data_IF_656620505411
#
_entry.id   IF_656620505411
#
_cell.length_a   1.000
_cell.length_b   1.000
_cell.length_c   1.000
_cell.angle_alpha   90.00
_cell.angle_beta   90.00
_cell.angle_gamma   90.00
#
_symmetry.space_group_name_H-M   'P 1'
#
loop_
_entity.id
_entity.type
_entity.pdbx_description
1 polymer ?
#
# COMPACT_ATOMS: atom_id res chain seq x y z
N UNK A 1 14.42 2.18 -0.24
CA UNK A 1 13.42 2.62 0.11
C UNK A 1 12.37 2.58 -0.08
N UNK A 2 11.05 2.94 -0.60
CA UNK A 2 9.39 2.99 -0.46
C UNK A 2 9.32 4.39 -0.97
N UNK A 3 10.13 4.97 -1.82
CA UNK A 3 10.14 6.11 -2.83
C UNK A 3 10.77 7.57 -2.29
N UNK A 4 10.39 8.56 -2.74
CA UNK A 4 9.51 9.09 -3.93
C UNK A 4 9.57 8.67 -5.11
N UNK A 5 8.73 8.25 -6.69
CA UNK A 5 9.03 7.39 -7.33
C UNK A 5 9.61 8.82 -8.40
N UNK A 6 10.02 8.29 -9.52
CA UNK A 6 10.29 9.32 -10.33
C UNK A 6 9.02 9.28 -12.05
N UNK A 7 8.74 10.18 -12.49
CA UNK A 7 7.75 10.27 -13.22
C UNK A 7 8.56 10.96 -14.27
N UNK A 8 9.02 11.11 -15.52
CA UNK A 8 9.23 12.21 -16.79
C UNK A 8 10.29 12.60 -16.21
N UNK A 9 11.14 12.02 -15.24
CA UNK A 9 12.70 13.20 -14.69
C UNK A 9 12.21 13.85 -13.06
N UNK A 10 10.74 13.99 -12.63
CA UNK A 10 10.02 14.34 -11.56
C UNK A 10 10.02 13.68 -10.46
N UNK A 11 10.33 13.82 -9.25
CA UNK A 11 10.05 12.90 -8.31
C UNK A 11 8.91 13.42 -7.47
N UNK A 12 7.95 12.43 -7.59
CA UNK A 12 6.39 12.85 -7.17
C UNK A 12 6.35 12.26 -5.35
N UNK A 13 6.38 13.35 -4.48
CA UNK A 13 6.43 12.59 -3.12
C UNK A 13 5.24 12.00 -2.88
N UNK A 14 4.16 12.34 -3.38
CA UNK A 14 2.66 11.08 -2.65
C UNK A 14 3.36 10.17 -3.25
N UNK A 15 3.65 9.47 -4.15
CA UNK A 15 4.13 8.00 -4.17
C UNK A 15 5.13 7.07 -3.48
N UNK A 16 5.75 8.48 -2.36
CA UNK A 16 6.55 7.79 -1.58
C UNK A 16 5.62 6.59 -0.38
N UNK A 17 6.05 5.63 -0.11
CA UNK A 17 5.17 4.71 1.17
C UNK A 17 5.66 5.41 2.78
N UNK A 18 7.09 6.45 2.61
CA UNK A 18 7.19 6.63 3.69
C UNK A 18 6.25 8.35 4.01
N UNK A 19 5.63 8.56 3.20
CA UNK A 19 5.09 9.83 3.36
C UNK A 19 4.24 9.61 4.37
N UNK A 20 4.27 10.65 5.30
CA UNK A 20 3.44 10.72 6.48
C UNK A 20 1.71 10.90 6.00
N UNK A 21 0.16 10.18 5.95
CA UNK A 21 -0.53 11.05 5.63
C UNK A 21 -1.41 9.77 6.24
N UNK A 22 -2.38 9.91 7.33
CA UNK A 22 -2.89 9.15 8.00
C UNK A 22 -4.06 8.56 6.83
N UNK A 23 -4.34 7.09 7.22
CA UNK A 23 -5.24 6.04 6.15
C UNK A 23 -5.25 4.85 7.47
N UNK A 24 -7.02 4.98 6.84
CA UNK A 24 -7.78 3.78 7.53
C UNK A 24 -8.04 2.15 6.57
N UNK A 25 -7.67 1.23 7.33
CA UNK A 25 -7.60 -0.22 6.14
C UNK A 25 -8.00 -1.15 7.70
N UNK A 26 -8.79 -1.95 6.92
CA UNK A 26 -9.47 -2.88 7.57
C UNK A 26 -8.94 -4.38 7.88
N UNK A 27 -9.30 -5.09 8.63
CA UNK A 27 -8.69 -6.11 9.23
C UNK A 27 -7.12 -6.73 9.59
N UNK A 28 -6.30 -5.29 9.70
CA UNK A 28 -5.02 -6.05 10.09
C UNK A 28 -4.59 -6.55 11.83
N UNK A 29 -5.62 -5.80 12.46
CA UNK A 29 -4.98 -5.57 13.85
C UNK A 29 -6.31 -6.11 14.80
N UNK A 30 -7.04 -7.25 14.08
CA UNK A 30 -8.26 -7.45 15.00
C UNK A 30 -7.81 -8.57 15.89
N UNK A 31 -7.66 -8.50 17.26
CA UNK A 31 -7.76 -9.47 18.27
C UNK A 31 -9.21 -9.52 18.99
N UNK A 32 -10.16 -10.40 19.00
CA UNK A 32 -10.99 -10.59 19.32
C UNK A 32 -10.50 -11.21 20.56
N UNK A 33 -10.48 -9.95 21.93
CA UNK A 33 -10.11 -10.05 23.41
C UNK A 33 -11.48 -10.59 24.51
N UNK A 34 -12.50 -9.88 23.69
CA UNK A 34 -14.12 -9.94 24.49
C UNK A 34 -14.99 -10.75 24.02
N UNK A 35 -14.78 -11.20 22.35
CA UNK A 35 -15.68 -12.09 21.93
C UNK A 35 -16.84 -10.67 21.33
N UNK A 36 -16.13 -9.15 21.43
CA UNK A 36 -16.92 -8.06 20.56
C UNK A 36 -16.00 -8.02 19.76
N UNK A 37 -16.33 -8.34 18.30
CA UNK A 37 -15.76 -7.52 16.54
C UNK A 37 -16.05 -6.48 17.16
N UNK A 38 -14.58 -5.19 17.18
CA UNK A 38 -14.49 -3.54 17.21
C UNK A 38 -14.42 -3.53 15.82
N UNK A 39 -15.87 -3.46 15.03
CA UNK A 39 -15.27 -2.84 13.77
C UNK A 39 -14.58 -1.93 13.16
N UNK A 40 -13.57 -1.55 14.03
CA UNK A 40 -13.50 -0.07 13.65
C UNK A 40 -12.12 -0.34 12.66
N UNK A 41 -11.87 0.39 11.23
CA UNK A 41 -10.61 0.17 11.07
C UNK A 41 -9.86 0.83 11.37
N UNK A 42 -8.49 0.63 11.38
CA UNK A 42 -7.16 0.40 11.83
C UNK A 42 -6.81 1.63 11.57
N UNK A 43 -6.06 3.09 11.87
CA UNK A 43 -5.51 3.82 11.75
C UNK A 43 -3.98 3.92 11.53
N UNK A 44 -3.79 3.97 10.37
CA UNK A 44 -2.00 4.17 9.80
C UNK A 44 -1.68 5.35 9.22
N UNK A 45 -0.51 5.77 10.14
CA UNK A 45 0.30 6.94 9.70
C UNK A 45 1.06 6.97 8.52
N UNK A 46 1.13 5.83 7.77
CA UNK A 46 1.67 5.87 6.40
C UNK A 46 1.64 4.02 6.27
N UNK A 47 1.64 4.03 4.49
CA UNK A 47 2.04 2.63 3.78
C UNK A 47 3.04 2.06 4.52
N UNK A 48 3.91 2.62 4.62
CA UNK A 48 5.27 2.11 5.28
C UNK A 48 4.84 1.28 6.60
N UNK A 49 3.73 2.40 7.98
CA UNK A 49 4.01 1.46 9.33
C UNK A 49 2.87 0.19 8.74
N UNK A 50 1.73 0.32 7.89
CA UNK A 50 0.70 -0.82 7.32
C UNK A 50 1.32 -2.06 6.93
N UNK A 51 2.69 -2.17 5.58
CA UNK A 51 3.21 -2.87 5.57
C UNK A 51 4.18 -3.43 6.39
N UNK A 52 4.35 -2.82 7.07
CA UNK A 52 5.57 -3.37 7.99
C UNK A 52 4.54 -4.27 8.95
N UNK A 53 3.86 -3.85 9.65
CA UNK A 53 3.33 -4.32 10.51
C UNK A 53 1.99 -6.04 9.95
N UNK A 54 1.97 -5.56 8.79
CA UNK A 54 0.93 -6.58 8.11
C UNK A 54 2.09 -7.71 7.61
N UNK A 55 3.21 -8.10 7.52
CA UNK A 55 4.14 -8.70 7.49
C UNK A 55 4.40 -10.15 8.46
N UNK A 56 3.52 -9.85 9.80
CA UNK A 56 3.57 -10.77 10.66
C UNK A 56 1.63 -11.30 11.05
N UNK A 57 1.99 -12.30 11.32
CA UNK A 57 -0.20 -12.22 11.56
C UNK A 57 0.20 -12.09 13.18
N UNK A 58 -1.24 -11.12 13.05
CA UNK A 58 -1.20 -10.68 14.06
C UNK A 58 -2.70 -10.99 15.06
N UNK A 59 -3.34 -11.84 14.17
CA UNK A 59 -4.49 -12.44 14.73
C UNK A 59 -4.37 -14.22 15.09
N UNK A 60 -4.05 -14.92 14.24
CA UNK A 60 -3.57 -16.70 14.77
C UNK A 60 -2.03 -16.47 15.28
N UNK A 61 -1.42 -15.42 15.26
CA UNK A 61 -0.88 -15.37 15.90
C UNK A 61 -0.46 -15.29 17.36
N UNK A 62 1.37 -15.30 18.20
CA UNK A 62 1.09 -15.59 19.80
C UNK A 62 0.89 -13.63 19.79
N UNK A 63 0.45 -13.82 21.23
CA UNK A 63 0.74 -12.46 21.75
C UNK A 63 1.65 -11.78 21.30
N UNK A 64 2.84 -12.00 21.61
CA UNK A 64 4.19 -11.29 21.15
C UNK A 64 4.16 -10.47 19.83
N UNK A 65 3.55 -11.33 19.19
CA UNK A 65 3.33 -11.15 17.49
C UNK A 65 2.44 -9.73 17.41
N UNK A 66 1.71 -9.92 18.39
CA UNK A 66 0.14 -8.97 17.98
C UNK A 66 1.03 -7.54 18.45
N UNK A 67 1.77 -7.99 19.91
CA UNK A 67 2.36 -6.64 20.88
C UNK A 67 3.21 -5.86 19.51
N UNK A 68 4.12 -7.29 18.63
CA UNK A 68 5.23 -6.37 17.91
C UNK A 68 4.28 -5.25 16.15
N UNK A 69 3.64 -5.80 15.87
CA UNK A 69 2.61 -5.32 15.11
C UNK A 69 2.25 -4.23 15.66
N UNK A 70 1.56 -4.17 17.10
CA UNK A 70 1.13 -2.81 17.81
C UNK A 70 2.03 -1.99 17.59
N UNK A 71 3.34 -2.10 18.12
CA UNK A 71 4.67 -1.16 18.12
C UNK A 71 4.97 -0.76 17.06
N UNK A 72 4.53 -1.37 15.76
CA UNK A 72 5.24 -1.04 14.27
C UNK A 72 4.26 -0.13 14.10
N UNK A 73 2.98 -0.21 14.28
CA UNK A 73 1.79 1.07 14.19
C UNK A 73 1.98 1.60 15.29
N UNK A 74 2.81 2.37 16.14
CA UNK A 74 2.57 2.93 17.11
C UNK A 74 4.20 3.82 17.02
N UNK A 75 5.09 3.69 16.67
CA UNK A 75 5.80 4.75 16.10
C UNK A 75 5.44 5.50 15.59
N UNK A 76 6.75 6.83 15.47
CA UNK A 76 5.87 8.25 14.81
C UNK A 76 6.66 8.18 13.46
N UNK A 77 7.85 7.86 13.42
CA UNK A 77 8.73 8.01 12.02
C UNK A 77 8.70 6.42 11.40
N UNK A 78 8.69 6.63 10.00
CA UNK A 78 8.18 5.11 9.41
C UNK A 78 9.36 4.53 8.86
N UNK A 79 10.66 5.36 8.94
CA UNK A 79 11.87 4.77 9.07
C UNK A 79 11.73 3.93 10.36
N UNK A 80 11.54 4.09 11.39
CA UNK A 80 11.28 3.17 12.81
C UNK A 80 10.41 2.41 12.25
N UNK A 81 9.47 2.29 11.66
CA UNK A 81 8.40 1.05 11.51
C UNK A 81 9.12 0.15 10.21
N UNK A 82 9.61 0.33 9.68
CA UNK A 82 10.48 -0.43 8.63
C UNK A 82 11.59 -1.13 9.22
N UNK A 83 12.19 -0.74 10.49
CA UNK A 83 13.25 -0.59 11.29
C UNK A 83 12.85 -2.22 12.25
N UNK A 84 11.76 -1.67 12.79
CA UNK A 84 11.37 -2.31 13.62
C UNK A 84 10.62 -3.89 12.62
N UNK A 85 9.98 -3.91 11.51
CA UNK A 85 9.22 -4.75 10.77
C UNK A 85 10.55 -5.94 9.76
N UNK A 86 12.26 -5.08 9.97
CA UNK A 86 12.67 -6.08 9.66
C UNK A 86 13.39 -7.19 10.77
N UNK A 87 12.47 -6.79 11.85
CA UNK A 87 12.99 -7.85 13.43
C UNK A 87 12.91 -9.26 12.88
N UNK A 88 13.79 -10.30 13.36
CA UNK A 88 13.62 -11.70 12.92
C UNK A 88 13.56 -12.02 14.00
N UNK A 89 12.92 -11.80 15.14
CA UNK A 89 12.64 -12.67 16.35
C UNK A 89 11.51 -12.48 15.91
N UNK A 90 10.17 -12.45 15.11
CA UNK A 90 8.91 -12.93 14.97
C UNK A 90 9.21 -13.82 13.60
N UNK A 91 8.37 -14.42 13.39
CA UNK A 91 7.84 -15.41 11.69
C UNK A 91 7.35 -14.28 11.15
N UNK A 92 7.77 -13.79 9.93
CA UNK A 92 6.74 -13.62 9.01
C UNK A 92 5.14 -14.36 9.01
N UNK A 93 4.61 -14.30 8.31
CA UNK A 93 3.34 -15.20 7.50
C UNK A 93 3.53 -15.53 6.74
N UNK A 94 3.35 -17.12 6.87
CA UNK A 94 3.56 -18.15 5.76
C UNK A 94 3.23 -17.73 4.29
N UNK A 95 2.12 -16.99 3.66
CA UNK A 95 1.81 -16.17 2.58
C UNK A 95 2.75 -15.19 2.51
N UNK A 96 3.59 -14.61 2.93
CA UNK A 96 3.40 -13.28 3.03
C UNK A 96 4.53 -12.86 1.16
N UNK A 97 5.39 -14.07 0.81
CA UNK A 97 5.90 -14.02 -0.35
C UNK A 97 5.16 -13.60 -1.49
N UNK A 98 3.82 -14.40 -1.12
CA UNK A 98 2.50 -14.27 -2.50
C UNK A 98 1.73 -12.86 -1.94
N UNK A 99 1.74 -12.48 -1.53
CA UNK A 99 0.24 -11.14 -1.01
C UNK A 99 0.88 -10.06 -0.46
N UNK A 100 2.75 -10.22 -0.38
CA UNK A 100 3.09 -8.57 0.19
C UNK A 100 3.02 -7.50 -1.12
N UNK A 101 2.36 -7.98 -2.88
CA UNK A 101 2.24 -6.90 -3.52
C UNK A 101 0.94 -6.63 -3.43
N UNK A 102 0.33 -7.40 -2.74
CA UNK A 102 -1.48 -7.15 -3.09
C UNK A 102 -1.70 -5.79 -1.15
N UNK A 103 -0.81 -6.54 -0.36
CA UNK A 103 -0.75 -5.91 0.74
C UNK A 103 0.04 -4.35 0.33
N UNK A 104 1.14 -4.56 -0.45
CA UNK A 104 1.45 -2.73 -0.62
C UNK A 104 0.15 -2.26 -1.39
N UNK A 105 -0.30 -2.90 -2.23
CA UNK A 105 -1.89 -2.16 -3.10
C UNK A 105 -2.59 -1.66 -2.38
N UNK A 106 -2.96 -2.86 -1.36
CA UNK A 106 -3.77 -2.11 -0.37
C UNK A 106 -4.08 -1.12 0.28
N UNK A 107 -2.75 -0.80 1.15
CA UNK A 107 -1.82 0.21 1.71
C UNK A 107 -1.97 1.66 0.52
N UNK A 108 -1.00 1.42 -0.38
CA UNK A 108 -1.46 2.66 -1.37
C UNK A 108 -2.76 3.33 -1.89
N UNK A 109 -3.60 2.18 -2.15
CA UNK A 109 -5.26 2.66 -2.29
C UNK A 109 -5.42 3.72 -1.31
N UNK A 110 -5.38 2.76 0.09
CA UNK A 110 -5.88 3.77 1.41
C UNK A 110 -5.21 5.39 0.91
N UNK A 111 -3.97 5.02 1.46
CA UNK A 111 -3.80 6.16 0.84
C UNK A 111 -4.10 7.51 0.13
N UNK A 112 -4.02 6.75 -1.03
CA UNK A 112 -4.70 7.39 -2.26
C UNK A 112 -6.56 8.09 -1.89
N UNK A 113 -7.19 6.85 -1.18
CA UNK A 113 -8.53 7.07 -0.76
C UNK A 113 -8.36 8.20 0.31
N UNK A 114 -7.81 8.42 1.29
CA UNK A 114 -7.44 9.37 2.00
C UNK A 114 -6.77 10.98 1.55
N UNK A 115 -6.51 10.79 0.49
CA UNK A 115 -6.02 12.09 -0.20
C UNK A 115 -6.26 11.92 -1.86
N UNK A 116 -7.76 12.56 -2.22
CA UNK A 116 -7.80 12.64 -3.33
C UNK A 116 -6.88 13.40 -4.40
N UNK A 117 -6.23 14.51 -3.95
CA UNK A 117 -5.91 15.62 -4.54
C UNK A 117 -4.55 14.77 -5.15
N UNK A 118 -3.67 13.64 -4.00
CA UNK A 118 -2.65 13.05 -4.65
C UNK A 118 -2.83 12.06 -5.74
N UNK A 119 -4.14 11.10 -5.25
CA UNK A 119 -4.58 10.49 -6.00
C UNK A 119 -5.03 10.97 -7.84
N UNK A 120 -5.37 12.57 -7.88
CA UNK A 120 -5.28 13.11 -9.07
C UNK A 120 -4.31 13.60 -9.67
N UNK A 121 -3.43 14.11 -8.74
CA UNK A 121 -1.58 14.24 -9.40
C UNK A 121 -1.26 13.10 -10.12
N UNK A 122 -1.01 11.48 -9.58
CA UNK A 122 -1.11 10.45 -10.03
C UNK A 122 -1.33 10.05 -11.18
N UNK A 123 -2.58 10.26 -11.30
CA UNK A 123 -3.54 9.98 -12.09
C UNK A 123 -3.52 10.61 -13.90
N UNK A 124 -2.71 12.38 -13.56
CA UNK A 124 -3.05 13.12 -14.30
C UNK A 124 -1.48 13.03 -15.17
N UNK A 125 -0.58 12.44 -14.62
CA UNK A 125 0.92 12.10 -15.08
C UNK A 125 0.74 10.99 -16.41
N UNK A 126 1.53 10.81 -17.15
CA UNK A 126 1.21 10.21 -18.41
C UNK A 126 2.62 9.29 -18.82
N UNK A 127 4.34 9.91 -17.67
CA UNK A 127 4.96 9.17 -18.17
C UNK A 127 5.28 7.91 -17.64
N UNK A 128 6.22 6.95 -18.33
CA UNK A 128 6.91 5.40 -17.35
C UNK A 128 7.07 5.89 -15.43
N UNK A 129 6.41 4.93 -14.51
CA UNK A 129 6.85 5.51 -13.32
C UNK A 129 7.79 4.39 -13.10
N UNK A 130 9.07 5.06 -12.23
CA UNK A 130 9.96 4.07 -11.64
C UNK A 130 9.81 4.46 -9.93
N UNK A 131 9.80 3.43 -9.34
CA UNK A 131 9.50 3.50 -7.86
C UNK A 131 11.17 3.75 -7.39
N UNK A 132 10.89 4.45 -6.25
CA UNK A 132 12.48 4.90 -5.54
C UNK A 132 13.36 3.20 -5.38
N UNK A 133 14.57 3.03 -5.44
CA UNK A 133 15.47 2.52 -5.13
C UNK A 133 15.04 1.36 -3.85
N UNK A 134 15.48 -0.20 -4.16
CA UNK A 134 14.97 -0.96 -2.93
C UNK A 134 15.50 -2.59 -3.37
N UNK A 135 15.83 -3.55 -2.24
CA UNK A 135 16.27 -4.38 -2.50
C UNK A 135 15.52 -5.42 -3.27
N UNK A 136 16.08 -6.65 -3.89
CA UNK A 136 16.04 -7.50 -5.01
C UNK A 136 14.80 -6.67 -5.80
N UNK A 137 13.67 -7.51 -6.35
CA UNK A 137 12.66 -6.85 -7.27
C UNK A 137 11.82 -6.17 -6.67
N UNK A 138 12.11 -5.55 -5.23
CA UNK A 138 10.53 -4.86 -4.79
C UNK A 138 10.55 -3.69 -5.64
N UNK A 139 11.76 -2.61 -6.23
CA UNK A 139 11.62 -1.69 -6.82
C UNK A 139 10.60 -1.72 -8.07
N UNK A 140 10.79 -2.81 -8.81
CA UNK A 140 10.12 -3.33 -10.22
C UNK A 140 8.61 -3.77 -9.42
N UNK A 141 8.46 -4.17 -8.32
CA UNK A 141 6.93 -5.03 -7.92
C UNK A 141 6.57 -3.71 -7.83
N UNK A 142 7.17 -2.49 -6.96
CA UNK A 142 6.27 -1.03 -6.36
C UNK A 142 6.36 -0.54 -7.95
N UNK A 143 7.14 -0.17 -8.60
CA UNK A 143 6.50 -0.04 -9.83
C UNK A 143 4.83 -0.51 -10.72
N UNK A 144 4.88 -1.39 -10.59
CA UNK A 144 3.56 -2.32 -11.16
C UNK A 144 2.69 -2.02 -10.14
N UNK A 145 2.48 -1.74 -8.91
CA UNK A 145 1.63 -1.51 -8.42
C UNK A 145 1.35 -0.15 -8.01
N UNK A 146 2.37 0.88 -8.23
CA UNK A 146 1.39 2.43 -8.68
C UNK A 146 1.29 2.51 -10.16
N UNK A 147 1.54 2.02 -11.40
CA UNK A 147 1.00 2.16 -12.79
C UNK A 147 -0.14 1.16 -12.75
N UNK A 148 -0.45 0.17 -11.97
CA UNK A 148 -1.87 -0.26 -11.96
C UNK A 148 -2.29 0.54 -10.86
N UNK A 149 -2.46 1.13 -9.84
CA UNK A 149 -3.05 2.20 -9.60
C UNK A 149 -3.32 3.03 -10.18
N UNK A 150 -2.26 3.87 -11.23
CA UNK A 150 -3.00 4.67 -12.12
C UNK A 150 -3.56 4.60 -13.12
N UNK A 151 -3.31 3.69 -13.33
CA UNK A 151 -4.38 2.73 -14.54
C UNK A 151 -6.16 3.01 -13.87
N UNK A 152 -6.26 2.58 -12.62
CA UNK A 152 -7.39 2.10 -11.97
C UNK A 152 -8.01 3.83 -11.75
N UNK A 153 -7.10 4.91 -11.11
CA UNK A 153 -7.38 5.74 -10.95
C UNK A 153 -7.66 6.75 -12.59
N UNK A 154 -7.59 6.62 -13.54
CA UNK A 154 -7.83 7.21 -14.94
C UNK A 154 -9.08 6.43 -15.11
N UNK A 155 -9.19 5.36 -15.35
CA UNK A 155 -10.36 4.35 -15.23
C UNK A 155 -11.61 5.50 -14.35
N UNK A 156 -11.61 5.57 -13.18
CA UNK A 156 -12.20 6.02 -12.42
C UNK A 156 -12.73 7.60 -12.74
N UNK A 157 -11.74 8.53 -13.14
CA UNK A 157 -12.08 9.64 -13.49
C UNK A 157 -12.33 9.55 -14.72
N UNK A 158 -12.46 9.17 -16.00
CA UNK A 158 -12.59 9.03 -17.07
C UNK A 158 -11.65 9.42 -18.16
N UNK A 159 -10.45 9.30 -17.32
CA UNK A 159 -9.38 9.77 -18.23
C UNK A 159 -9.00 8.21 -19.54
N UNK A 160 -8.51 8.67 -20.26
CA UNK A 160 -8.06 7.83 -21.32
C UNK A 160 -6.78 6.31 -20.85
N UNK A 161 -6.83 5.55 -20.94
CA UNK A 161 -5.70 4.43 -20.50
C UNK A 161 -4.35 4.60 -21.04
N UNK A 162 -2.99 4.95 -20.68
CA UNK A 162 -2.12 4.96 -21.45
C UNK A 162 -1.39 3.61 -21.98
N UNK A 163 -2.16 2.29 -21.42
CA UNK A 163 -0.96 1.05 -21.62
C UNK A 163 -2.87 0.56 -22.11
N UNK A 164 -2.61 -0.71 -23.14
CA UNK A 164 -3.46 -1.57 -23.55
C UNK A 164 -4.05 -2.46 -22.08
N UNK A 165 -5.81 -2.74 -22.07
CA UNK A 165 -5.91 -3.45 -20.75
C UNK A 165 -5.18 -4.95 -20.88
N UNK A 166 -4.41 -5.33 -21.72
CA UNK A 166 -3.36 -6.63 -21.73
C UNK A 166 -2.32 -6.74 -21.32
N UNK A 167 -1.62 -5.10 -20.93
CA UNK A 167 -0.94 -5.10 -20.63
C UNK A 167 -1.05 -4.98 -18.73
N UNK A 168 -2.16 -4.14 -18.25
CA UNK A 168 -2.78 -4.19 -16.82
C UNK A 168 -2.88 -5.59 -16.85
N UNK A 169 -3.24 -6.28 -17.56
CA UNK A 169 -3.86 -8.12 -16.95
C UNK A 169 -2.47 -8.43 -17.02
N UNK A 170 -1.45 -8.50 -17.54
CA UNK A 170 0.16 -8.85 -17.25
C UNK A 170 0.49 -8.27 -15.59
N UNK A 171 0.43 -6.91 -15.45
CA UNK A 171 0.80 -6.14 -14.16
C UNK A 171 0.19 -7.16 -12.62
N UNK A 172 -1.18 -7.12 -13.16
CA UNK A 172 -1.73 -7.74 -12.18
C UNK A 172 -1.15 -9.56 -11.78
N UNK A 173 -1.17 -9.76 -13.13
CA UNK A 173 -0.41 -11.33 -12.73
C UNK A 173 0.93 -11.15 -12.30
N UNK A 174 1.76 -10.22 -12.98
CA UNK A 174 3.00 -10.11 -12.56
C UNK A 174 3.17 -10.02 -10.87
N UNK A 175 1.88 -9.05 -10.55
CA UNK A 175 1.63 -8.73 -8.81
C UNK A 175 1.15 -9.97 -8.06
N UNK A 176 0.41 -10.81 -9.01
CA UNK A 176 -0.14 -11.81 -8.02
C UNK A 176 -1.55 -11.39 -7.55
N UNK A 177 -2.43 -10.12 -7.82
CA UNK A 177 -3.49 -9.13 -8.01
C UNK A 177 -4.36 -9.88 -9.07
N UNK A 178 -5.75 -9.33 -8.15
CA UNK A 178 -6.93 -9.43 -9.40
C UNK A 178 -6.91 -8.61 -10.23
N UNK A 179 -7.06 -9.00 -11.53
CA UNK A 179 -7.81 -8.02 -12.20
C UNK A 179 -9.17 -7.13 -11.93
N UNK A 180 -9.31 -5.86 -12.10
CA UNK A 180 -10.48 -5.37 -11.79
C UNK A 180 -10.75 -5.40 -10.54
N UNK A 181 -10.08 -5.44 -9.48
CA UNK A 181 -10.67 -4.88 -7.67
C UNK A 181 -11.56 -3.72 -7.93
N UNK A 182 -12.98 -3.38 -7.26
CA UNK A 182 -13.45 -2.33 -7.58
C UNK A 182 -12.75 -1.12 -7.05
N UNK A 183 -13.05 -0.44 -8.45
CA UNK A 183 -12.16 0.58 -8.77
C UNK A 183 -11.88 1.58 -6.91
N UNK A 184 -10.41 2.71 -7.50
CA UNK A 184 -10.52 3.24 -6.15
C UNK A 184 -11.61 4.11 -6.31
N UNK A 185 -12.48 4.24 -5.43
CA UNK A 185 -13.73 5.55 -5.66
C UNK A 185 -13.06 6.75 -5.02
N UNK A 186 -12.58 7.17 -5.71
CA UNK A 186 -12.23 9.00 -5.61
C UNK A 186 -13.44 9.55 -5.52
N UNK A 187 -13.52 9.87 -4.38
CA UNK A 187 -14.62 10.80 -3.80
C UNK A 187 -14.32 12.34 -4.50
N UNK A 188 -14.62 12.82 -5.38
CA UNK A 188 -14.67 14.29 -5.95
C UNK A 188 -15.36 15.20 -5.13
N UNK A 189 -14.87 15.14 -4.11
CA UNK A 189 -15.38 16.59 -3.90
C UNK A 189 -15.89 18.28 -4.61
N UNK A 190 -16.75 17.65 -4.95
CA UNK A 190 -17.79 18.30 -6.18
C UNK A 190 -17.88 19.56 -5.28
N UNK A 191 -17.55 20.78 -6.21
CA UNK A 191 -17.62 22.14 -5.56
C UNK A 191 -18.58 23.03 -4.49
#
# INVERSE_FOLDING_TARGET
MGGPATIGGQRLASTSNFLIQPMQIDGVLVRASTGEHSATPLEWKSVEHYFQAAKFDAIAGRMSVWQHCRAIQLVNDPLEAWELGQSRKHPLRVDWEDVKAHTMYLGVVAKYKACPEHARVLAETSEPIVAGDSTSNWQQLNTLVLERIRYELRESLGLSPLVARSVYEEWCAATNLPPGAAPIVVYVATP
#
